data_IF_014324130267
#
_entry.id   IF_014324130267
#
_cell.length_a   1.000
_cell.length_b   1.000
_cell.length_c   1.000
_cell.angle_alpha   90.00
_cell.angle_beta   90.00
_cell.angle_gamma   90.00
#
_symmetry.space_group_name_H-M   'P 1'
#
loop_
_entity.id
_entity.type
_entity.pdbx_description
1 polymer ?
#
# COMPACT_ATOMS: atom_id res chain seq x y z
N UNK A 1 19.77 24.77 -33.15
CA UNK A 1 20.08 23.74 -31.94
C UNK A 1 18.79 23.38 -32.24
N UNK A 2 18.97 22.17 -32.14
CA UNK A 2 17.75 21.24 -32.29
C UNK A 2 16.99 21.54 -31.40
N UNK A 3 15.79 22.12 -31.34
CA UNK A 3 14.45 22.07 -30.82
C UNK A 3 14.06 20.91 -30.23
N UNK A 4 14.02 20.04 -29.35
CA UNK A 4 13.44 18.92 -28.64
C UNK A 4 12.56 19.10 -28.65
N UNK A 5 11.27 18.34 -29.56
CA UNK A 5 9.78 18.62 -29.34
C UNK A 5 9.38 18.78 -28.28
N UNK A 6 10.19 18.20 -26.63
CA UNK A 6 9.71 17.45 -26.28
C UNK A 6 9.64 18.90 -25.17
N UNK A 7 10.40 19.46 -25.27
CA UNK A 7 9.93 20.97 -24.56
C UNK A 7 8.88 22.04 -24.85
N UNK A 8 8.03 21.54 -25.74
CA UNK A 8 6.86 22.35 -26.59
C UNK A 8 5.71 21.68 -26.05
N UNK A 9 6.01 20.31 -25.51
CA UNK A 9 4.34 19.76 -24.77
C UNK A 9 4.32 20.29 -23.75
N UNK A 10 2.82 20.31 -23.24
CA UNK A 10 1.93 20.68 -21.95
C UNK A 10 2.52 19.65 -21.19
N UNK A 11 2.51 20.71 -19.66
CA UNK A 11 3.18 19.91 -18.63
C UNK A 11 2.28 19.15 -18.59
N UNK A 12 0.70 18.56 -18.85
CA UNK A 12 -0.04 17.41 -18.33
C UNK A 12 0.27 16.67 -18.77
N UNK A 13 1.14 16.44 -20.20
CA UNK A 13 1.51 15.08 -20.66
C UNK A 13 2.53 14.80 -19.78
N UNK A 14 3.43 15.50 -19.30
CA UNK A 14 4.45 15.17 -18.81
C UNK A 14 3.87 14.67 -17.38
N UNK A 15 2.79 15.30 -16.55
CA UNK A 15 2.41 14.41 -15.30
C UNK A 15 1.52 13.52 -15.56
N UNK A 16 0.95 12.57 -16.70
CA UNK A 16 0.67 11.50 -16.97
C UNK A 16 1.79 10.65 -17.35
N UNK A 17 2.75 10.98 -17.77
CA UNK A 17 3.80 10.10 -17.87
C UNK A 17 4.76 9.70 -16.68
N UNK A 18 4.51 10.93 -15.96
CA UNK A 18 5.34 10.58 -14.20
C UNK A 18 4.23 9.85 -13.80
N UNK A 19 3.20 9.98 -13.57
CA UNK A 19 2.46 8.81 -12.64
C UNK A 19 2.36 7.62 -13.14
N UNK A 20 3.10 7.25 -14.15
CA UNK A 20 3.54 5.42 -14.15
C UNK A 20 5.12 5.31 -13.97
N UNK A 21 5.90 6.15 -13.19
CA UNK A 21 6.95 6.21 -12.90
C UNK A 21 7.13 6.45 -11.05
N UNK A 22 7.96 5.71 -10.86
CA UNK A 22 8.53 6.03 -8.85
C UNK A 22 9.33 7.15 -8.81
N UNK A 23 9.23 8.27 -8.03
CA UNK A 23 10.14 9.29 -7.72
C UNK A 23 11.31 9.37 -8.11
N UNK A 24 12.42 7.80 -7.47
CA UNK A 24 13.31 7.57 -7.96
C UNK A 24 14.08 7.14 -9.19
N UNK A 25 12.83 6.94 -9.91
CA UNK A 25 12.72 6.74 -11.42
C UNK A 25 12.61 8.13 -11.92
N UNK A 26 11.53 8.83 -11.39
CA UNK A 26 11.66 10.91 -11.85
C UNK A 26 12.39 11.20 -11.76
N UNK A 27 13.25 11.17 -10.94
CA UNK A 27 14.49 12.47 -10.39
C UNK A 27 15.79 11.92 -11.21
N UNK A 28 16.19 10.22 -11.22
CA UNK A 28 17.27 9.68 -12.06
C UNK A 28 16.89 10.36 -13.19
N UNK A 29 16.03 10.22 -14.10
CA UNK A 29 15.78 10.35 -15.48
C UNK A 29 15.71 11.64 -16.11
N UNK A 30 15.12 12.81 -15.16
CA UNK A 30 14.57 13.78 -15.13
C UNK A 30 14.91 15.14 -14.33
N UNK A 31 15.74 14.95 -13.72
CA UNK A 31 16.84 15.93 -12.63
C UNK A 31 17.85 16.49 -13.28
N UNK A 32 18.04 17.68 -13.27
CA UNK A 32 19.39 17.98 -13.61
C UNK A 32 19.24 17.88 -15.08
N UNK A 33 17.92 17.61 -15.94
CA UNK A 33 18.15 17.54 -17.58
C UNK A 33 17.79 18.95 -18.38
N UNK A 34 17.26 19.68 -18.20
CA UNK A 34 16.75 21.09 -18.25
C UNK A 34 16.64 22.24 -17.81
N UNK A 35 16.32 23.51 -17.50
CA UNK A 35 15.59 23.84 -16.45
C UNK A 35 14.06 23.83 -16.87
N UNK A 36 13.61 23.61 -18.39
CA UNK A 36 12.38 22.99 -17.95
C UNK A 36 11.62 22.05 -17.47
N UNK A 37 12.02 20.80 -17.72
CA UNK A 37 11.85 19.84 -16.58
C UNK A 37 12.40 19.40 -15.32
N UNK A 38 13.43 20.63 -14.56
CA UNK A 38 13.58 20.98 -13.38
C UNK A 38 12.21 21.43 -12.95
N UNK A 39 11.54 22.38 -13.69
CA UNK A 39 9.95 23.45 -13.62
C UNK A 39 9.06 22.41 -13.39
N UNK A 40 8.90 21.56 -14.18
CA UNK A 40 8.29 20.34 -14.32
C UNK A 40 8.06 19.23 -13.09
N UNK A 41 9.22 18.69 -12.69
CA UNK A 41 9.36 18.17 -11.85
C UNK A 41 9.16 19.31 -10.18
N UNK A 42 9.45 20.20 -9.73
CA UNK A 42 8.93 21.40 -9.24
C UNK A 42 7.38 21.48 -8.95
N UNK A 43 6.72 21.26 -10.00
CA UNK A 43 5.32 21.53 -9.74
C UNK A 43 4.69 20.12 -10.12
N UNK A 44 5.23 19.15 -10.11
CA UNK A 44 4.19 17.83 -10.00
C UNK A 44 4.69 17.50 -8.33
N UNK A 45 3.12 17.23 -7.71
CA UNK A 45 2.89 16.88 -6.84
C UNK A 45 2.47 15.41 -6.37
N UNK A 46 2.70 14.57 -7.04
CA UNK A 46 1.83 13.34 -7.15
C UNK A 46 3.40 11.96 -6.97
N UNK A 47 4.04 12.64 -6.33
CA UNK A 47 5.11 11.47 -6.29
C UNK A 47 4.59 9.99 -5.53
N UNK A 48 4.87 9.12 -5.89
CA UNK A 48 5.14 7.83 -5.43
C UNK A 48 6.42 6.93 -5.47
N UNK A 49 6.76 6.85 -3.97
CA UNK A 49 8.11 6.50 -3.57
C UNK A 49 8.42 4.83 -3.35
N UNK A 50 8.94 4.49 -4.44
CA UNK A 50 9.06 2.70 -3.89
C UNK A 50 10.72 3.00 -3.65
N UNK A 51 10.92 2.54 -2.06
CA UNK A 51 11.57 2.28 -1.05
C UNK A 51 11.71 1.17 -0.83
N UNK A 52 11.40 0.14 -1.79
CA UNK A 52 11.50 -1.35 -1.54
C UNK A 52 12.37 -2.04 -2.35
N UNK A 53 12.80 -1.25 -3.88
CA UNK A 53 13.64 -1.29 -4.32
C UNK A 53 15.59 -2.39 -3.62
N UNK A 54 15.82 -3.46 -4.42
CA UNK A 54 17.35 -3.67 -3.59
C UNK A 54 18.57 -3.04 -3.94
N UNK A 55 17.81 -1.72 -5.05
CA UNK A 55 19.32 -0.92 -5.51
C UNK A 55 19.27 0.28 -5.72
N UNK A 56 18.99 0.68 -4.25
CA UNK A 56 18.75 2.01 -4.45
C UNK A 56 19.92 2.37 -3.54
N UNK A 57 20.60 3.25 -4.30
CA UNK A 57 22.20 3.64 -3.76
C UNK A 57 22.02 5.23 -2.90
N UNK A 58 22.67 4.72 -1.93
CA UNK A 58 23.04 6.02 -0.46
C UNK A 58 22.49 7.69 -1.18
N UNK A 59 22.82 7.41 -2.92
CA UNK A 59 23.10 9.19 -3.61
C UNK A 59 21.70 9.34 -4.08
N UNK A 60 20.73 8.44 -4.99
CA UNK A 60 19.59 8.10 -5.12
C UNK A 60 18.45 8.48 -3.71
N UNK A 61 19.00 7.72 -2.81
CA UNK A 61 18.16 8.11 -1.40
C UNK A 61 18.36 9.81 -0.53
N UNK A 62 19.10 10.48 -1.20
CA UNK A 62 19.98 11.21 -0.55
C UNK A 62 19.60 12.47 -1.61
N UNK A 63 19.11 12.41 -3.12
CA UNK A 63 18.53 12.84 -3.83
C UNK A 63 17.34 12.95 -4.11
N UNK A 64 16.35 12.04 -3.16
CA UNK A 64 14.82 11.76 -2.89
C UNK A 64 14.98 12.93 -1.75
N UNK A 65 15.54 12.80 -0.76
CA UNK A 65 15.26 13.36 0.26
C UNK A 65 15.92 14.60 0.28
N UNK A 66 16.33 15.27 -0.72
CA UNK A 66 16.64 16.75 -0.72
C UNK A 66 16.22 17.48 -1.84
N UNK A 67 15.29 16.70 -2.41
CA UNK A 67 14.66 17.34 -3.72
C UNK A 67 13.06 17.37 -3.38
N UNK A 68 12.49 16.08 -2.83
CA UNK A 68 11.45 16.09 -2.74
C UNK A 68 10.88 16.45 -1.32
N UNK A 69 9.19 17.40 -1.33
CA UNK A 69 8.51 18.00 -0.33
C UNK A 69 8.07 17.06 0.59
N UNK A 70 7.73 17.58 1.69
CA UNK A 70 6.39 16.05 2.49
C UNK A 70 5.07 16.03 1.64
N UNK A 71 4.58 16.83 1.18
CA UNK A 71 3.36 17.27 0.05
C UNK A 71 3.38 16.49 -0.55
N UNK A 72 4.52 16.44 -1.46
CA UNK A 72 4.49 16.30 -2.71
C UNK A 72 4.67 14.34 -2.68
N UNK A 73 4.26 13.61 -1.88
CA UNK A 73 4.21 12.38 -1.39
C UNK A 73 3.23 12.09 -1.52
N UNK A 74 2.78 11.21 -2.49
CA UNK A 74 0.87 10.44 -2.24
C UNK A 74 1.06 9.07 -2.11
N UNK A 75 2.16 7.94 -2.46
CA UNK A 75 2.28 7.23 -2.57
C UNK A 75 3.76 6.79 -1.78
N UNK A 76 3.38 5.32 -0.71
CA UNK A 76 5.04 4.88 -0.05
C UNK A 76 5.17 3.65 -0.14
N UNK A 77 6.02 3.36 -0.76
CA UNK A 77 6.08 1.44 -0.46
C UNK A 77 7.49 1.74 0.18
N UNK A 78 7.99 0.54 1.34
CA UNK A 78 8.73 0.03 1.82
C UNK A 78 8.91 -1.61 1.15
N UNK A 79 10.52 -1.72 0.98
CA UNK A 79 10.38 -3.01 0.87
C UNK A 79 11.57 -3.94 2.15
N UNK A 80 11.83 -5.13 1.71
CA UNK A 80 12.91 -6.06 2.56
C UNK A 80 14.59 -5.48 2.96
N UNK A 81 15.06 -5.37 4.29
CA UNK A 81 16.17 -5.18 4.43
C UNK A 81 16.49 -3.66 4.49
N UNK A 82 15.66 -2.64 4.71
CA UNK A 82 16.91 -1.03 4.67
C UNK A 82 15.83 -0.61 5.71
N UNK A 83 15.93 -1.08 6.91
CA UNK A 83 15.90 -0.90 8.39
C UNK A 83 16.24 0.70 9.11
N UNK A 84 17.48 0.36 7.95
CA UNK A 84 18.46 2.06 8.38
C UNK A 84 17.88 2.89 7.38
N UNK A 85 17.94 2.53 6.18
CA UNK A 85 17.16 3.70 4.75
C UNK A 85 15.59 4.24 5.50
N UNK A 86 14.51 3.34 5.68
CA UNK A 86 13.26 3.65 6.31
C UNK A 86 14.01 4.50 8.03
N UNK A 87 14.65 4.21 8.61
CA UNK A 87 14.57 4.90 9.28
C UNK A 87 14.87 6.34 9.51
N UNK A 88 16.11 6.43 8.27
CA UNK A 88 16.76 8.00 8.07
C UNK A 88 15.51 8.72 7.22
N UNK A 89 14.78 8.07 6.45
CA UNK A 89 14.00 8.49 5.76
C UNK A 89 12.50 8.77 7.11
N UNK A 90 12.21 8.55 8.01
CA UNK A 90 11.29 8.33 9.26
C UNK A 90 11.94 9.99 9.18
N UNK A 91 13.29 9.59 9.89
CA UNK A 91 14.50 10.68 10.83
C UNK A 91 13.80 12.21 9.63
N UNK A 92 14.56 12.21 8.39
CA UNK A 92 14.61 13.05 7.36
C UNK A 92 12.83 13.50 7.52
N UNK A 93 11.99 13.06 7.45
CA UNK A 93 10.77 13.53 7.27
C UNK A 93 9.99 13.75 8.59
N UNK A 94 10.37 13.14 9.84
CA UNK A 94 9.98 13.85 11.12
C UNK A 94 10.29 14.69 11.85
N UNK A 95 11.72 15.48 11.15
CA UNK A 95 12.07 16.61 11.77
C UNK A 95 11.77 17.92 10.66
N UNK A 96 10.84 17.76 9.47
CA UNK A 96 10.74 18.60 8.53
C UNK A 96 9.47 18.53 8.61
N UNK A 97 7.96 17.70 8.04
CA UNK A 97 7.04 17.73 8.55
C UNK A 97 6.36 16.56 7.97
N UNK A 98 5.49 16.00 8.44
CA UNK A 98 4.24 15.31 8.42
C UNK A 98 3.75 15.00 7.12
N UNK A 99 3.41 13.83 6.33
CA UNK A 99 3.40 13.18 5.08
C UNK A 99 1.66 13.39 5.08
N UNK A 100 0.60 14.60 5.04
CA UNK A 100 -0.49 14.64 5.19
C UNK A 100 -1.22 14.69 3.86
N UNK A 101 -0.09 14.78 2.59
CA UNK A 101 -0.63 14.20 1.11
C UNK A 101 -0.72 12.72 1.04
N UNK A 102 -0.27 12.07 1.77
CA UNK A 102 -0.22 10.41 1.75
C UNK A 102 -1.47 9.87 1.55
N UNK A 103 -2.08 9.28 0.94
CA UNK A 103 -2.69 8.36 0.18
C UNK A 103 -2.42 6.26 0.01
N UNK A 104 -1.41 6.74 -0.05
CA UNK A 104 -1.41 4.93 -0.33
C UNK A 104 -0.28 4.69 0.32
N UNK A 105 -0.02 3.40 1.19
CA UNK A 105 1.22 2.73 2.04
C UNK A 105 0.93 1.16 1.72
N UNK A 106 2.33 1.07 1.06
CA UNK A 106 2.63 -0.62 0.95
C UNK A 106 3.51 -0.46 1.99
N UNK A 107 3.68 -1.57 2.69
CA UNK A 107 4.95 -2.36 3.35
C UNK A 107 5.04 -3.70 2.86
N UNK A 108 6.39 -4.37 2.21
CA UNK A 108 6.64 -5.46 1.89
C UNK A 108 7.41 -6.13 3.00
N UNK A 109 7.12 -7.41 2.99
CA UNK A 109 7.69 -8.63 3.93
C UNK A 109 9.03 -8.53 4.96
N UNK A 110 9.06 -9.01 5.94
CA UNK A 110 10.01 -9.22 6.61
C UNK A 110 10.77 -7.68 7.32
N UNK A 111 9.90 -6.60 7.50
CA UNK A 111 10.58 -5.90 8.25
C UNK A 111 10.18 -6.37 9.78
N UNK A 112 11.10 -6.97 10.95
CA UNK A 112 10.25 -7.26 12.08
C UNK A 112 10.21 -5.69 12.55
N UNK A 113 9.19 -5.11 12.20
CA UNK A 113 8.69 -3.95 12.45
C UNK A 113 8.70 -4.24 13.96
N UNK A 114 9.44 -3.65 15.37
CA UNK A 114 9.38 -3.31 16.36
C UNK A 114 8.12 -2.15 16.58
N UNK A 115 7.98 -2.60 17.35
CA UNK A 115 6.80 -1.39 18.18
C UNK A 115 7.65 0.42 17.92
N UNK A 116 8.47 0.68 17.90
CA UNK A 116 9.25 1.68 17.98
C UNK A 116 9.28 2.32 16.32
N UNK A 117 9.41 1.36 15.46
CA UNK A 117 9.43 1.78 13.89
C UNK A 117 8.22 2.05 13.78
N UNK A 118 6.71 1.31 14.01
CA UNK A 118 5.64 1.71 13.51
C UNK A 118 5.27 3.40 14.10
N UNK A 119 5.39 3.35 15.66
CA UNK A 119 5.08 4.42 16.64
C UNK A 119 5.54 5.67 15.98
N UNK A 120 6.66 5.49 15.03
CA UNK A 120 7.58 6.74 14.56
C UNK A 120 6.99 6.79 13.27
N UNK A 121 6.83 5.43 12.64
CA UNK A 121 5.76 5.87 11.15
C UNK A 121 4.63 6.69 11.12
N UNK A 122 3.91 6.36 12.39
CA UNK A 122 2.38 6.60 12.32
C UNK A 122 2.45 8.43 13.24
N UNK A 123 3.80 8.52 13.98
CA UNK A 123 3.82 10.10 14.14
C UNK A 123 4.10 10.60 13.07
N UNK A 124 4.44 10.72 11.33
CA UNK A 124 4.70 11.17 10.39
C UNK A 124 3.52 11.16 9.27
N UNK A 125 2.02 9.82 9.81
CA UNK A 125 1.18 9.55 8.51
C UNK A 125 0.00 9.84 9.49
N UNK A 126 -0.73 10.58 8.84
CA UNK A 126 -2.35 10.47 9.22
C UNK A 126 -3.12 9.11 8.46
N UNK A 127 -2.92 8.26 9.19
CA UNK A 127 -3.74 7.14 8.92
C UNK A 127 -5.34 6.95 8.70
N UNK A 128 -5.95 7.86 8.84
CA UNK A 128 -7.51 8.56 8.59
C UNK A 128 -7.79 8.95 7.17
N UNK A 129 -6.74 9.47 6.50
CA UNK A 129 -6.31 9.68 5.07
C UNK A 129 -6.25 9.33 4.29
N UNK A 130 -5.45 7.23 4.56
CA UNK A 130 -4.91 6.27 3.50
C UNK A 130 -6.30 6.02 2.53
N UNK A 131 -6.07 6.28 1.76
CA UNK A 131 -7.01 5.61 0.88
C UNK A 131 -7.12 4.13 0.54
N UNK A 132 -5.39 3.29 0.46
CA UNK A 132 -5.13 2.35 0.29
C UNK A 132 -3.60 1.85 0.93
N UNK A 133 -3.48 0.98 1.99
CA UNK A 133 -3.09 0.35 2.48
C UNK A 133 -2.91 -1.36 2.29
N UNK A 134 -1.36 -1.61 2.39
CA UNK A 134 -0.89 -2.96 1.67
C UNK A 134 -0.12 -3.61 2.59
N UNK A 135 -0.22 -4.26 3.51
CA UNK A 135 0.93 -5.48 4.26
C UNK A 135 0.78 -7.13 3.84
N UNK A 136 1.89 -6.91 3.23
CA UNK A 136 2.39 -8.63 2.88
C UNK A 136 2.68 -9.51 3.31
N UNK A 137 3.18 -9.20 5.17
CA UNK A 137 3.52 -10.64 6.40
C UNK A 137 4.35 -9.81 7.07
N UNK A 138 2.95 -9.10 8.04
CA UNK A 138 3.82 -8.12 9.05
C UNK A 138 3.26 -9.02 10.48
N UNK A 139 4.58 -9.42 11.26
CA UNK A 139 4.25 -9.34 12.92
C UNK A 139 3.85 -8.36 13.19
N UNK A 140 2.33 -7.73 13.23
CA UNK A 140 1.99 -6.96 13.87
C UNK A 140 1.48 -6.84 15.42
N UNK A 141 2.98 -7.37 16.15
CA UNK A 141 2.87 -8.01 17.66
C UNK A 141 2.79 -6.78 18.78
N UNK A 142 2.62 -5.42 18.09
CA UNK A 142 2.45 -4.36 18.80
C UNK A 142 1.60 -3.10 18.22
N UNK A 143 0.83 -3.46 16.78
CA UNK A 143 0.44 -2.42 16.60
C UNK A 143 -1.03 -2.08 17.38
N UNK A 144 -0.87 -0.90 18.33
CA UNK A 144 -2.08 -0.41 19.33
C UNK A 144 -2.67 0.15 18.70
N UNK A 145 -4.20 -0.42 18.14
CA UNK A 145 -4.73 0.10 17.24
C UNK A 145 -5.96 1.18 18.91
N UNK A 146 -5.01 2.20 19.37
CA UNK A 146 -6.28 2.88 20.12
C UNK A 146 -7.30 3.20 19.08
N UNK A 147 -8.17 3.55 19.94
CA UNK A 147 -9.84 3.93 19.34
C UNK A 147 -9.74 5.38 18.42
N UNK A 148 -8.44 5.88 18.00
CA UNK A 148 -7.91 6.85 17.59
C UNK A 148 -8.03 6.76 15.65
N UNK A 149 -7.99 5.61 15.48
CA UNK A 149 -7.98 5.68 14.07
C UNK A 149 -9.45 5.05 13.61
N UNK A 150 -10.12 5.81 12.75
CA UNK A 150 -11.25 5.17 11.74
C UNK A 150 -11.51 4.64 10.69
N UNK A 151 -10.04 4.97 9.81
CA UNK A 151 -9.54 4.65 8.24
C UNK A 151 -10.87 5.04 7.39
N UNK A 152 -11.94 5.94 7.51
CA UNK A 152 -13.15 6.04 7.13
C UNK A 152 -12.83 6.73 5.65
N UNK A 153 -11.41 7.10 5.38
CA UNK A 153 -11.12 7.19 3.94
C UNK A 153 -10.66 6.08 3.24
N UNK A 154 -10.58 5.02 4.43
CA UNK A 154 -9.84 3.86 3.20
C UNK A 154 -10.70 2.60 2.33
N UNK A 155 -10.42 2.89 0.96
CA UNK A 155 -10.82 2.03 -0.18
C UNK A 155 -10.30 1.13 -0.61
N UNK A 156 -9.19 0.48 -0.22
CA UNK A 156 -8.27 -0.56 -0.82
C UNK A 156 -7.49 -1.22 0.21
N UNK A 157 -8.05 -2.06 0.53
CA UNK A 157 -7.18 -2.64 1.79
C UNK A 157 -6.88 -4.35 1.33
N UNK A 158 -5.04 -4.65 1.61
CA UNK A 158 -4.74 -5.86 1.38
C UNK A 158 -3.88 -5.90 2.29
N UNK A 159 -4.10 -7.16 3.14
CA UNK A 159 -3.59 -7.58 4.83
C UNK A 159 -3.35 -8.97 4.41
N UNK A 160 -2.09 -9.38 5.04
CA UNK A 160 -1.43 -10.80 5.20
C UNK A 160 -1.62 -10.94 6.85
N UNK A 161 -2.23 -12.18 7.51
CA UNK A 161 -2.55 -12.35 8.29
C UNK A 161 -1.67 -12.00 9.83
N UNK A 162 -2.41 -11.70 10.90
CA UNK A 162 -1.69 -11.31 12.08
C UNK A 162 -2.65 -11.56 12.95
N UNK A 163 -2.72 -11.57 14.24
CA UNK A 163 -3.41 -11.67 15.42
C UNK A 163 -3.99 -10.43 15.32
N UNK A 164 -3.42 -9.08 15.03
CA UNK A 164 -3.61 -7.81 14.69
C UNK A 164 -4.43 -7.38 13.81
N UNK A 165 -4.92 -8.09 12.44
CA UNK A 165 -5.97 -8.03 12.11
C UNK A 165 -7.15 -7.47 12.57
N UNK A 166 -7.31 -8.63 13.65
CA UNK A 166 -8.74 -8.42 14.67
C UNK A 166 -8.68 -7.19 15.31
N UNK A 167 -7.78 -6.68 15.56
CA UNK A 167 -7.70 -5.78 16.40
C UNK A 167 -8.41 -3.97 15.60
N UNK A 168 -7.63 -4.20 14.10
CA UNK A 168 -7.91 -2.97 13.26
C UNK A 168 -9.32 -3.57 12.91
N UNK A 169 -10.39 -4.89 12.67
CA UNK A 169 -11.13 -5.56 12.27
C UNK A 169 -12.04 -4.82 13.53
N UNK A 170 -12.26 -4.16 14.51
CA UNK A 170 -13.40 -3.91 15.40
C UNK A 170 -13.79 -2.74 14.64
N UNK A 171 -13.03 -1.41 14.17
CA UNK A 171 -13.35 -0.71 13.20
C UNK A 171 -13.44 -0.71 11.69
N UNK A 172 -14.28 -1.36 11.42
CA UNK A 172 -14.07 -1.65 9.90
C UNK A 172 -14.56 -0.83 9.05
N UNK A 173 -14.18 0.19 8.32
CA UNK A 173 -13.74 0.68 7.20
C UNK A 173 -15.35 0.56 6.35
N UNK A 174 -16.43 1.55 6.38
CA UNK A 174 -17.69 1.57 5.71
C UNK A 174 -17.67 1.93 4.58
N UNK A 175 -16.39 1.82 3.55
CA UNK A 175 -16.33 2.16 2.61
C UNK A 175 -15.11 1.07 1.93
N UNK A 176 -15.27 0.08 2.07
CA UNK A 176 -14.12 -0.61 1.15
C UNK A 176 -14.84 -1.15 -0.20
N UNK A 177 -14.00 -0.57 -1.26
CA UNK A 177 -14.01 -1.53 -2.12
C UNK A 177 -13.46 -2.48 -2.72
N UNK A 178 -11.82 -2.67 -2.69
CA UNK A 178 -11.16 -3.47 -2.72
C UNK A 178 -10.78 -3.92 -1.57
N UNK A 179 -10.75 -5.64 -1.28
CA UNK A 179 -10.42 -5.98 -0.43
C UNK A 179 -9.32 -7.30 -0.62
N UNK A 180 -8.40 -7.36 -0.12
CA UNK A 180 -7.36 -8.78 -0.18
C UNK A 180 -6.83 -9.23 1.56
N UNK A 181 -7.41 -9.94 1.72
CA UNK A 181 -6.88 -10.87 3.00
C UNK A 181 -6.39 -12.36 2.46
N UNK A 182 -5.13 -12.42 3.35
CA UNK A 182 -4.56 -13.95 3.52
C UNK A 182 -4.88 -14.07 5.00
N UNK A 183 -5.75 -14.86 4.89
CA UNK A 183 -5.86 -15.08 6.89
C UNK A 183 -5.47 -16.53 6.93
N UNK A 184 -4.84 -17.30 8.21
CA UNK A 184 -5.48 -18.26 9.31
C UNK A 184 -6.83 -19.01 9.53
N UNK A 185 -7.65 -17.68 9.74
CA UNK A 185 -8.50 -17.51 10.68
C UNK A 185 -10.16 -17.26 9.73
N UNK A 186 -10.87 -18.58 9.07
CA UNK A 186 -12.04 -18.44 8.42
C UNK A 186 -13.16 -17.35 8.96
N UNK A 187 -13.46 -17.23 10.44
CA UNK A 187 -14.55 -16.29 11.16
C UNK A 187 -13.78 -15.33 10.91
N UNK A 188 -12.81 -14.75 11.18
CA UNK A 188 -12.22 -13.10 11.02
C UNK A 188 -12.34 -12.44 9.78
N UNK A 189 -11.98 -13.75 8.66
CA UNK A 189 -11.90 -12.99 7.27
C UNK A 189 -13.84 -13.09 6.93
N UNK A 190 -14.61 -14.04 7.42
CA UNK A 190 -16.53 -13.74 7.14
C UNK A 190 -16.88 -12.67 7.79
N UNK A 191 -15.87 -11.83 9.14
CA UNK A 191 -16.62 -10.94 9.48
C UNK A 191 -16.68 -9.80 9.12
N UNK A 192 -15.46 -9.73 7.83
CA UNK A 192 -15.06 -8.51 7.11
C UNK A 192 -15.92 -8.79 5.59
N UNK A 193 -15.68 -9.43 4.98
CA UNK A 193 -17.03 -9.53 4.11
C UNK A 193 -18.44 -9.35 4.36
N UNK A 194 -19.08 -9.61 5.48
CA UNK A 194 -20.17 -9.42 5.59
C UNK A 194 -20.35 -8.37 5.95
N UNK A 195 -19.72 -7.43 6.48
CA UNK A 195 -19.74 -6.12 6.77
C UNK A 195 -19.43 -5.26 5.43
N UNK A 196 -18.86 -5.51 4.40
CA UNK A 196 -18.68 -4.83 3.51
C UNK A 196 -19.29 -5.55 2.06
N UNK A 197 -19.66 -6.52 2.06
CA UNK A 197 -20.07 -7.70 0.83
C UNK A 197 -20.80 -7.06 -0.38
N UNK A 198 -21.70 -5.77 0.09
CA UNK A 198 -22.73 -4.76 -0.77
C UNK A 198 -21.78 -4.10 -1.81
N UNK A 199 -20.96 -3.19 -1.17
CA UNK A 199 -19.85 -2.60 -1.97
C UNK A 199 -18.59 -2.94 -1.88
N UNK A 200 -18.24 -3.96 -1.59
CA UNK A 200 -16.99 -4.64 -2.71
C UNK A 200 -17.33 -5.19 -3.80
N UNK A 201 -16.29 -4.17 -4.67
CA UNK A 201 -15.60 -4.67 -6.59
C UNK A 201 -15.05 -5.45 -6.55
N UNK A 202 -14.66 -5.77 -5.59
CA UNK A 202 -13.27 -6.77 -5.70
C UNK A 202 -12.78 -7.64 -4.25
N UNK A 203 -12.86 -8.61 -4.54
CA UNK A 203 -12.41 -9.58 -3.33
C UNK A 203 -11.66 -10.46 -3.72
N UNK A 204 -9.85 -10.49 -2.88
CA UNK A 204 -9.24 -11.51 -2.92
C UNK A 204 -9.19 -12.46 -1.55
N UNK A 205 -8.77 -13.54 -1.40
CA UNK A 205 -8.89 -14.33 -0.17
C UNK A 205 -8.13 -15.11 -0.23
N UNK A 206 -6.76 -15.34 0.55
CA UNK A 206 -5.81 -15.93 0.64
C UNK A 206 -5.88 -17.01 2.07
N UNK A 207 -5.89 -18.28 1.66
CA UNK A 207 -6.20 -18.82 2.88
C UNK A 207 -4.50 -20.19 3.45
N UNK A 208 -4.55 -20.15 4.61
CA UNK A 208 -3.82 -21.54 4.35
C UNK A 208 -5.25 -22.82 4.54
N UNK A 209 -5.37 -23.18 4.01
CA UNK A 209 -6.36 -24.52 3.94
C UNK A 209 -5.89 -26.12 4.34
N UNK A 210 -5.85 -26.74 5.57
CA UNK A 210 -5.73 -28.23 5.49
C UNK A 210 -7.26 -28.31 5.20
N UNK A 211 -7.69 -29.92 4.93
CA UNK A 211 -9.13 -30.37 4.83
C UNK A 211 -10.01 -30.21 5.31
N UNK A 212 -9.81 -29.33 6.73
CA UNK A 212 -11.05 -29.44 7.41
C UNK A 212 -11.04 -28.09 7.17
N UNK A 213 -10.42 -27.07 6.96
CA UNK A 213 -10.65 -25.28 6.75
C UNK A 213 -11.33 -25.38 5.35
N UNK A 214 -11.22 -26.58 4.63
CA UNK A 214 -12.00 -26.42 3.16
C UNK A 214 -13.13 -26.50 3.60
N UNK A 215 -13.54 -27.04 4.19
CA UNK A 215 -15.05 -27.23 4.29
C UNK A 215 -15.54 -26.33 4.96
N UNK A 216 -14.94 -25.42 6.06
CA UNK A 216 -15.55 -24.68 7.10
C UNK A 216 -15.83 -23.04 5.55
N UNK A 217 -14.64 -23.56 4.77
CA UNK A 217 -14.34 -22.16 3.86
C UNK A 217 -15.62 -22.15 2.95
N UNK A 218 -15.93 -23.21 2.20
CA UNK A 218 -16.77 -23.65 1.31
C UNK A 218 -18.45 -23.48 2.25
N UNK A 219 -18.31 -24.07 3.48
CA UNK A 219 -19.95 -23.46 3.86
C UNK A 219 -19.62 -22.14 4.09
N UNK A 220 -18.83 -21.25 4.42
CA UNK A 220 -18.83 -19.94 4.69
C UNK A 220 -19.03 -18.96 3.51
N UNK A 221 -18.67 -19.41 2.27
CA UNK A 221 -18.39 -19.02 1.10
C UNK A 221 -19.75 -19.47 0.55
N UNK A 222 -20.21 -20.62 0.59
CA UNK A 222 -21.82 -20.53 0.09
C UNK A 222 -22.87 -19.75 0.52
N UNK A 223 -22.99 -18.84 0.71
CA UNK A 223 -23.94 -18.08 1.65
C UNK A 223 -23.57 -16.85 0.90
N UNK A 224 -22.89 -16.43 0.22
CA UNK A 224 -22.58 -15.37 -0.28
C UNK A 224 -22.78 -15.50 -2.11
N UNK A 225 -24.10 -14.18 -2.68
CA UNK A 225 -24.28 -13.97 -3.30
C UNK A 225 -22.92 -13.17 -4.24
N UNK A 226 -22.35 -14.00 -5.02
CA UNK A 226 -21.23 -13.06 -5.37
C UNK A 226 -21.91 -12.64 -6.82
N UNK A 227 -21.52 -11.27 -6.83
CA UNK A 227 -21.36 -9.81 -8.26
C UNK A 227 -20.86 -9.44 -8.30
N UNK A 228 -19.59 -9.95 -8.10
CA UNK A 228 -18.38 -9.36 -7.85
C UNK A 228 -16.65 -9.88 -8.38
N UNK A 229 -15.94 -9.41 -8.54
CA UNK A 229 -14.45 -10.13 -9.19
C UNK A 229 -14.12 -10.91 -7.82
N UNK A 230 -13.95 -12.26 -8.12
CA UNK A 230 -13.07 -12.70 -6.33
C UNK A 230 -11.96 -13.49 -7.08
N UNK A 231 -10.54 -13.33 -6.45
CA UNK A 231 -9.68 -14.16 -6.69
C UNK A 231 -9.30 -14.93 -4.56
N UNK A 232 -9.33 -16.41 -4.98
CA UNK A 232 -8.87 -17.37 -4.21
C UNK A 232 -7.55 -17.56 -4.41
N UNK A 233 -6.60 -17.68 -3.08
CA UNK A 233 -5.52 -17.87 -3.63
C UNK A 233 -5.21 -18.60 -2.14
N UNK A 234 -5.59 -19.92 -2.72
CA UNK A 234 -5.40 -21.39 -1.50
C UNK A 234 -3.98 -22.12 -1.37
N UNK A 235 -3.50 -21.82 -0.24
CA UNK A 235 -2.28 -23.23 -0.01
C UNK A 235 -2.84 -24.37 0.03
N UNK A 236 -3.51 -25.16 -0.01
CA UNK A 236 -3.25 -26.77 -0.36
C UNK A 236 -2.44 -27.68 -0.48
N UNK A 237 -1.90 -28.47 0.63
CA UNK A 237 -1.07 -29.61 0.94
C UNK A 237 -0.18 -29.09 0.37
N UNK A 238 0.94 -27.75 0.47
CA UNK A 238 1.97 -27.39 0.18
C UNK A 238 2.27 -26.65 -1.20
N UNK A 239 1.37 -26.94 -2.27
CA UNK A 239 0.74 -26.38 -3.12
C UNK A 239 -0.30 -25.50 -3.19
N UNK A 240 0.34 -23.54 -4.18
CA UNK A 240 -0.45 -22.67 -4.87
C UNK A 240 -1.81 -23.29 -5.20
N UNK A 241 -2.66 -22.37 -5.44
CA UNK A 241 -4.05 -22.45 -6.67
C UNK A 241 -4.13 -21.29 -6.15
N UNK A 242 -4.36 -20.73 -7.68
CA UNK A 242 -5.18 -19.41 -7.02
C UNK A 242 -6.58 -19.44 -8.45
N UNK A 243 -7.56 -19.05 -8.01
CA UNK A 243 -8.46 -18.99 -8.40
C UNK A 243 -9.29 -17.94 -9.18
N UNK A 244 -9.62 -17.17 -9.94
CA UNK A 244 -10.28 -16.01 -10.00
C UNK A 244 -11.87 -16.77 -10.78
N UNK A 245 -12.56 -15.74 -10.02
CA UNK A 245 -13.87 -15.92 -10.76
C UNK A 245 -14.71 -14.89 -11.13
N UNK A 246 -14.72 -14.55 -12.32
CA UNK A 246 -15.59 -12.84 -12.74
C UNK A 246 -17.42 -13.43 -12.91
N UNK A 247 -17.99 -12.40 -12.22
CA UNK A 247 -19.55 -12.56 -12.49
C UNK A 247 -19.63 -11.66 -13.53
N UNK A 248 -20.23 -11.76 -14.70
CA UNK A 248 -20.77 -10.79 -15.61
C UNK A 248 -21.99 -10.60 -15.51
N UNK A 249 -22.86 -9.59 -15.06
CA UNK A 249 -23.58 -8.93 -14.63
C UNK A 249 -24.99 -9.14 -16.63
#
# INVERSE_FOLDING_TARGET
MPNLLLDCLPVEIFYEILSYLSGGHILKAFHSLNNHFNNILIGYDHYILDLSASDISKKEFDLICSFLRSEQIVGLQFGRNYFDLVNRFISNFSNRQSLNRLRSLWIDDTILIDQLFLTRLVSIIDLNKLVSIRFDRIYLNHFNTSSRYTFDSLKHLVLCSSRQFRLLSKQIPTHLTFLHIFSDSINVMDQFIRSNMRQLKSLGIGLHCDSNNIQQFTKAFSNYQWTHLIQFNLRLNGKYIKITLSFQE
#
